data_IF_745032477816
#
_entry.id   IF_745032477816
#
_cell.length_a   1.000
_cell.length_b   1.000
_cell.length_c   1.000
_cell.angle_alpha   90.00
_cell.angle_beta   90.00
_cell.angle_gamma   90.00
#
_symmetry.space_group_name_H-M   'P 1'
#
loop_
_entity.id
_entity.type
_entity.pdbx_description
1 polymer ?
#
# COMPACT_ATOMS: atom_id res chain seq x y z
N UNK A 1 -25.47 20.82 -20.68
CA UNK A 1 -24.56 20.33 -19.77
C UNK A 1 -25.39 19.80 -18.45
N UNK A 2 -25.05 18.62 -18.32
CA UNK A 2 -25.58 18.12 -17.12
C UNK A 2 -24.70 17.51 -16.30
N UNK A 3 -24.83 18.25 -15.10
CA UNK A 3 -23.32 18.26 -13.91
C UNK A 3 -23.88 17.14 -12.95
N UNK A 4 -23.22 16.15 -13.01
CA UNK A 4 -23.28 14.60 -12.64
C UNK A 4 -23.02 14.91 -11.08
N UNK A 5 -24.48 15.04 -10.55
CA UNK A 5 -24.89 15.36 -9.10
C UNK A 5 -23.92 13.87 -8.25
N UNK A 6 -22.88 13.99 -7.54
CA UNK A 6 -21.94 13.16 -7.01
C UNK A 6 -22.82 13.05 -5.30
N UNK A 7 -22.75 11.57 -5.50
CA UNK A 7 -23.90 11.72 -3.78
C UNK A 7 -22.87 11.99 -2.95
N UNK A 8 -22.60 12.25 -1.57
CA UNK A 8 -21.56 12.72 -0.76
C UNK A 8 -20.62 11.75 -0.58
N UNK A 9 -21.32 10.37 -0.51
CA UNK A 9 -20.71 9.04 -0.22
C UNK A 9 -19.60 9.07 -1.59
N UNK A 10 -20.01 9.15 -2.46
CA UNK A 10 -18.86 8.92 -4.17
C UNK A 10 -17.84 9.96 -3.87
N UNK A 11 -17.91 10.99 -3.52
CA UNK A 11 -16.69 12.05 -3.42
C UNK A 11 -16.21 11.33 -1.99
N UNK A 12 -16.56 10.80 -1.29
CA UNK A 12 -15.75 10.34 -0.11
C UNK A 12 -15.12 9.11 -0.39
N UNK A 13 -15.46 7.91 -1.03
CA UNK A 13 -14.99 6.95 -1.49
C UNK A 13 -14.27 7.65 -2.74
N UNK A 14 -13.94 8.33 -3.61
CA UNK A 14 -12.59 8.97 -4.44
C UNK A 14 -11.95 9.51 -4.05
N UNK A 15 -12.42 10.33 -2.46
CA UNK A 15 -11.16 10.15 -1.83
C UNK A 15 -10.47 10.31 -0.97
N UNK A 16 -10.75 8.81 -0.58
CA UNK A 16 -10.41 7.84 0.12
C UNK A 16 -9.62 6.95 -0.66
N UNK A 17 -9.75 6.72 -1.73
CA UNK A 17 -9.14 5.99 -2.99
C UNK A 17 -8.03 6.58 -3.19
N UNK A 18 -7.95 7.85 -3.91
CA UNK A 18 -7.15 9.08 -4.10
C UNK A 18 -5.81 9.36 -3.07
N UNK A 19 -6.06 9.80 -1.84
CA UNK A 19 -4.81 9.79 -0.68
C UNK A 19 -4.43 8.30 -0.27
N UNK A 20 -5.13 6.82 -0.58
CA UNK A 20 -4.58 5.49 -0.09
C UNK A 20 -3.75 5.34 -1.27
N UNK A 21 -3.74 6.27 -2.44
CA UNK A 21 -2.65 5.41 -3.47
C UNK A 21 -2.02 6.34 -3.71
N UNK A 22 -1.91 7.73 -3.57
CA UNK A 22 -1.06 8.42 -3.31
C UNK A 22 -0.06 8.33 -2.72
N UNK A 23 -0.36 8.29 -1.14
CA UNK A 23 0.53 7.78 -0.13
C UNK A 23 1.26 6.02 -0.39
N UNK A 24 0.56 5.24 -1.41
CA UNK A 24 0.78 4.09 -1.36
C UNK A 24 2.10 4.11 -2.40
N UNK A 25 1.80 5.06 -3.33
CA UNK A 25 2.54 5.20 -4.67
C UNK A 25 3.66 5.92 -3.68
N UNK A 26 3.71 6.77 -2.51
CA UNK A 26 4.97 7.43 -2.21
C UNK A 26 5.59 6.62 -1.18
N UNK A 27 4.79 6.15 -0.75
CA UNK A 27 5.65 4.85 0.12
C UNK A 27 6.55 3.98 -0.41
N UNK A 28 5.95 3.40 -1.00
CA UNK A 28 6.66 2.20 -2.43
C UNK A 28 8.10 3.20 -3.09
N UNK A 29 7.70 4.40 -3.75
CA UNK A 29 9.07 5.26 -4.21
C UNK A 29 9.80 5.74 -3.04
N UNK A 30 9.42 5.76 -1.86
CA UNK A 30 11.21 6.05 -0.68
C UNK A 30 11.79 4.56 -0.70
N UNK A 31 10.92 3.35 -1.05
CA UNK A 31 11.75 2.24 -0.98
C UNK A 31 12.25 1.78 -2.06
N UNK A 32 12.05 1.95 -3.22
CA UNK A 32 12.24 1.42 -4.52
C UNK A 32 13.77 2.10 -5.13
N UNK A 33 14.14 3.20 -4.51
CA UNK A 33 15.52 3.67 -4.99
C UNK A 33 16.61 2.58 -3.96
N UNK A 34 16.50 1.62 -3.08
CA UNK A 34 17.34 1.06 -2.64
C UNK A 34 17.79 -0.54 -3.40
N UNK A 35 16.84 -0.04 -4.19
CA UNK A 35 17.00 -1.31 -5.61
C UNK A 35 18.29 -1.10 -6.30
N UNK A 36 19.04 -0.14 -6.32
CA UNK A 36 20.22 0.29 -6.81
C UNK A 36 21.59 0.19 -6.08
N UNK A 37 21.52 -0.53 -4.04
CA UNK A 37 22.18 -0.71 -3.78
C UNK A 37 21.96 -2.40 -3.14
N UNK A 38 20.97 -2.57 -3.41
CA UNK A 38 20.40 -3.67 -2.63
C UNK A 38 19.63 -5.03 -4.07
N UNK A 39 19.94 -5.91 -3.53
CA UNK A 39 18.96 -7.12 -4.42
C UNK A 39 17.87 -6.42 -4.78
N UNK A 40 16.78 -6.47 -5.89
CA UNK A 40 15.89 -5.81 -6.16
C UNK A 40 14.85 -7.01 -5.26
N UNK A 41 15.01 -8.15 -5.12
CA UNK A 41 13.92 -9.08 -4.83
C UNK A 41 13.92 -8.89 -3.24
N UNK A 42 14.52 -8.64 -2.90
CA UNK A 42 14.76 -7.82 -1.09
C UNK A 42 13.75 -6.58 -1.22
N UNK A 43 14.11 -5.57 -2.35
CA UNK A 43 13.23 -4.33 -1.97
C UNK A 43 12.27 -4.28 -2.50
N UNK A 44 11.64 -4.85 -3.80
CA UNK A 44 10.18 -5.07 -4.13
C UNK A 44 9.88 -5.51 -3.13
N UNK A 45 9.51 -6.29 -2.29
CA UNK A 45 8.60 -6.84 -1.79
C UNK A 45 8.64 -5.63 -0.48
N UNK A 46 9.59 -4.97 0.29
CA UNK A 46 9.73 -4.12 1.29
C UNK A 46 8.42 -2.81 0.89
N UNK A 47 9.51 -2.57 -0.44
CA UNK A 47 8.81 -1.30 -1.19
C UNK A 47 7.14 -1.54 -1.05
N UNK A 48 6.72 -2.55 -1.25
CA UNK A 48 5.42 -2.70 -1.53
C UNK A 48 4.39 -3.17 -0.26
N UNK A 49 5.44 -3.87 0.95
CA UNK A 49 5.05 -3.72 2.32
C UNK A 49 4.68 -2.26 2.85
N UNK A 50 6.09 -1.67 2.73
CA UNK A 50 5.76 -0.19 2.41
C UNK A 50 4.53 0.66 2.46
N UNK A 51 4.45 0.37 1.18
CA UNK A 51 3.52 1.41 0.49
C UNK A 51 2.37 1.02 1.10
N UNK A 52 1.49 -0.34 0.84
CA UNK A 52 0.48 -0.52 1.46
C UNK A 52 0.22 -0.04 2.91
N UNK A 53 1.07 -0.21 3.84
CA UNK A 53 1.01 0.24 4.75
C UNK A 53 0.31 1.89 4.49
N UNK A 54 1.22 2.64 4.01
CA UNK A 54 0.96 4.09 4.33
C UNK A 54 -0.61 4.15 3.10
N UNK A 55 -0.96 3.26 2.17
CA UNK A 55 -1.92 3.59 1.06
C UNK A 55 -3.10 3.21 2.40
N UNK A 56 -2.64 2.17 3.61
CA UNK A 56 -3.95 1.83 4.10
C UNK A 56 -3.90 2.72 5.55
N UNK A 57 -3.00 3.79 6.04
CA UNK A 57 -3.00 4.22 6.96
C UNK A 57 -4.05 5.72 6.22
N UNK A 58 -3.76 6.22 4.92
CA UNK A 58 -4.02 7.17 4.42
C UNK A 58 -5.80 6.80 4.22
N UNK A 59 -6.07 5.89 3.84
CA UNK A 59 -7.44 5.54 3.82
C UNK A 59 -8.31 5.77 4.95
N UNK A 60 -7.55 4.68 5.73
CA UNK A 60 -8.47 5.27 7.35
C UNK A 60 -8.06 6.33 7.96
N UNK A 61 -7.56 7.60 7.80
CA UNK A 61 -7.27 8.97 8.11
C UNK A 61 -8.35 9.69 7.10
N UNK A 62 -8.53 9.18 5.83
CA UNK A 62 -9.08 9.80 4.91
C UNK A 62 -10.54 9.62 5.66
N UNK A 63 -11.20 8.05 5.77
CA UNK A 63 -12.18 7.70 5.69
C UNK A 63 -12.83 8.41 7.24
N UNK A 64 -11.72 8.28 8.39
CA UNK A 64 -11.92 9.53 9.51
C UNK A 64 -12.58 10.84 9.39
N UNK A 65 -12.09 11.91 8.41
CA UNK A 65 -11.86 13.47 8.11
C UNK A 65 -13.53 12.70 7.11
N UNK A 66 -13.95 11.99 6.69
CA UNK A 66 -15.28 12.26 5.25
C UNK A 66 -16.31 11.65 6.18
N UNK A 67 -16.30 11.28 7.47
CA UNK A 67 -17.04 10.45 7.94
C UNK A 67 -18.03 11.53 8.38
N UNK A 68 -19.26 11.59 8.07
CA UNK A 68 -20.24 13.15 8.40
C UNK A 68 -20.69 12.83 9.54
N UNK A 69 -21.03 11.62 10.02
CA UNK A 69 -21.42 11.51 11.76
C UNK A 69 -20.24 11.03 12.65
N UNK A 70 -19.21 11.42 12.09
CA UNK A 70 -18.43 11.53 13.92
C UNK A 70 -18.00 10.48 14.68
N UNK A 71 -19.05 9.27 14.60
CA UNK A 71 -19.22 8.75 15.78
C UNK A 71 -18.33 7.09 16.17
N UNK A 72 -17.27 6.71 15.19
CA UNK A 72 -16.67 6.19 15.61
C UNK A 72 -14.92 6.12 14.61
N UNK A 73 -14.40 5.46 15.08
CA UNK A 73 -12.91 5.50 14.81
C UNK A 73 -12.79 4.29 13.77
N UNK A 74 -11.94 3.87 12.68
CA UNK A 74 -12.08 2.92 11.72
C UNK A 74 -10.55 2.08 11.74
N UNK A 75 -9.90 2.98 12.34
CA UNK A 75 -8.14 2.87 12.73
C UNK A 75 -7.51 1.79 12.53
N UNK A 76 -7.62 0.59 13.60
CA UNK A 76 -7.92 -0.14 13.87
C UNK A 76 -7.17 -1.43 13.11
N UNK A 77 -9.27 -1.48 12.93
CA UNK A 77 -9.55 -2.46 11.91
C UNK A 77 -9.07 -2.53 10.37
N UNK A 78 -8.84 -1.46 10.14
CA UNK A 78 -8.09 -0.82 8.68
C UNK A 78 -6.71 -1.47 8.23
N UNK A 79 -5.77 -1.16 9.81
CA UNK A 79 -4.53 -1.57 9.27
C UNK A 79 -4.60 -3.28 9.49
N UNK A 80 -5.09 -3.87 10.39
CA UNK A 80 -4.86 -5.36 10.07
C UNK A 80 -5.66 -5.62 9.09
N UNK A 81 -6.60 -5.54 8.43
CA UNK A 81 -6.45 -6.15 6.69
C UNK A 81 -5.47 -5.48 5.71
N UNK A 82 -5.00 -4.21 6.29
CA UNK A 82 -4.34 -3.75 5.05
C UNK A 82 -2.95 -4.65 5.28
N UNK A 83 -2.10 -5.19 6.20
CA UNK A 83 -0.94 -5.62 6.92
C UNK A 83 -1.37 -7.47 6.50
N UNK A 84 -2.57 -8.01 6.15
CA UNK A 84 -3.54 -8.89 5.72
C UNK A 84 -3.14 -8.88 3.80
N UNK A 85 -3.90 -7.98 3.98
CA UNK A 85 -3.81 -7.61 1.85
C UNK A 85 -2.41 -7.13 1.47
N UNK A 86 -0.92 -7.20 2.66
CA UNK A 86 0.20 -6.40 2.22
C UNK A 86 0.82 -8.19 1.92
N UNK A 87 0.56 -8.60 2.85
CA UNK A 87 1.61 -10.33 3.14
C UNK A 87 0.75 -11.04 1.71
N UNK A 88 -0.73 -11.08 1.47
CA UNK A 88 -1.49 -11.77 0.77
C UNK A 88 -0.41 -11.13 -0.61
N UNK A 89 -0.26 -9.78 -1.20
CA UNK A 89 0.01 -9.53 -2.32
C UNK A 89 1.62 -9.41 -2.40
N UNK A 90 2.18 -9.83 -1.31
CA UNK A 90 3.79 -10.41 -1.32
C UNK A 90 3.81 -11.76 -1.50
N UNK A 91 3.09 -12.60 -0.78
CA UNK A 91 3.22 -14.01 -1.16
C UNK A 91 2.67 -14.42 -2.29
N UNK A 92 1.71 -13.98 -2.90
CA UNK A 92 0.63 -14.66 -4.02
C UNK A 92 1.78 -13.74 -5.19
N UNK A 93 2.44 -12.93 -5.09
CA UNK A 93 2.59 -11.79 -6.03
C UNK A 93 4.00 -12.04 -6.84
N UNK A 94 4.86 -12.23 -5.59
CA UNK A 94 6.71 -12.45 -5.05
C UNK A 94 7.11 -13.42 -4.79
N UNK A 95 6.44 -14.33 -3.84
CA UNK A 95 7.12 -15.30 -3.01
C UNK A 95 7.04 -16.66 -3.98
N UNK A 96 5.62 -17.09 -3.53
CA UNK A 96 4.59 -17.95 -4.50
C UNK A 96 5.34 -17.94 -6.16
N UNK A 97 4.85 -17.04 -6.89
CA UNK A 97 5.60 -17.06 -8.26
C UNK A 97 7.30 -17.77 -8.57
N UNK A 98 7.97 -17.07 -7.23
CA UNK A 98 9.34 -17.72 -7.55
C UNK A 98 9.22 -18.59 -7.12
N UNK A 99 9.06 -19.44 -5.82
CA UNK A 99 8.70 -20.72 -5.42
C UNK A 99 8.59 -21.51 -6.29
N UNK A 100 7.48 -21.26 -7.42
CA UNK A 100 6.81 -22.35 -8.51
C UNK A 100 7.87 -21.78 -9.65
N UNK A 101 8.53 -21.22 -9.93
CA UNK A 101 9.20 -20.77 -11.40
C UNK A 101 8.22 -19.99 -12.30
N UNK A 102 7.29 -19.15 -11.84
CA UNK A 102 6.12 -18.38 -12.44
C UNK A 102 6.92 -16.79 -12.39
N UNK A 103 6.05 -16.21 -13.47
CA UNK A 103 6.40 -14.89 -13.59
C UNK A 103 5.91 -13.80 -12.29
N UNK A 104 6.60 -13.12 -11.86
CA UNK A 104 6.24 -12.44 -10.66
C UNK A 104 5.90 -10.81 -10.89
N UNK A 105 4.49 -10.33 -10.21
CA UNK A 105 3.50 -9.71 -10.48
C UNK A 105 3.88 -8.27 -11.39
N UNK A 106 5.29 -8.11 -10.60
CA UNK A 106 5.89 -7.06 -11.63
C UNK A 106 5.59 -7.16 -12.62
N UNK A 107 6.55 -8.29 -13.62
CA UNK A 107 6.15 -9.15 -15.03
C UNK A 107 5.11 -9.14 -15.58
N UNK A 108 4.18 -8.90 -14.50
CA UNK A 108 2.77 -9.34 -15.39
C UNK A 108 2.06 -8.25 -15.96
N UNK A 109 2.47 -7.54 -14.65
CA UNK A 109 1.75 -5.79 -14.99
C UNK A 109 2.32 -5.11 -15.89
N UNK A 110 3.58 -5.30 -15.85
CA UNK A 110 4.70 -4.60 -17.46
C UNK A 110 4.19 -5.51 -18.48
N UNK A 111 4.35 -6.46 -18.63
CA UNK A 111 3.26 -7.24 -19.82
C UNK A 111 1.93 -6.79 -20.15
N UNK A 112 1.12 -6.78 -19.17
CA UNK A 112 -0.57 -6.43 -19.58
C UNK A 112 -0.28 -4.83 -20.15
N UNK A 113 0.58 -3.67 -19.47
CA UNK A 113 0.78 -2.24 -19.95
C UNK A 113 1.29 -2.52 -20.94
N UNK A 114 2.46 -3.06 -21.21
CA UNK A 114 2.97 -3.08 -22.37
C UNK A 114 2.45 -3.43 -24.05
N UNK A 115 1.47 -4.69 -23.59
CA UNK A 115 0.36 -4.81 -24.40
C UNK A 115 -0.90 -3.95 -25.02
N UNK A 116 -1.12 -3.02 -23.96
CA UNK A 116 -1.68 -1.21 -24.01
C UNK A 116 -1.45 -0.35 -24.70
N UNK A 117 0.23 -0.57 -24.75
CA UNK A 117 0.99 0.51 -25.40
C UNK A 117 1.47 1.76 -24.34
N UNK A 118 1.33 1.31 -22.99
CA UNK A 118 1.61 2.23 -21.86
C UNK A 118 2.92 2.45 -21.29
N UNK A 119 3.89 1.41 -22.14
CA UNK A 119 5.46 0.72 -21.70
C UNK A 119 5.38 -0.13 -20.31
N UNK A 120 6.68 -0.92 -20.23
CA UNK A 120 7.05 -1.56 -19.40
C UNK A 120 7.82 -1.02 -17.95
N UNK A 121 7.75 0.20 -17.79
CA UNK A 121 8.57 1.01 -16.16
C UNK A 121 7.86 0.40 -15.27
N UNK A 122 8.91 0.10 -14.49
CA UNK A 122 8.26 -0.47 -12.88
C UNK A 122 7.54 0.29 -12.13
N UNK A 123 7.81 1.77 -12.37
CA UNK A 123 7.28 2.59 -11.79
C UNK A 123 5.51 2.98 -12.33
N UNK A 124 5.09 2.45 -13.17
CA UNK A 124 4.08 2.44 -13.92
C UNK A 124 3.45 1.05 -13.42
N UNK A 125 4.16 -0.17 -13.15
CA UNK A 125 3.69 -1.07 -12.59
C UNK A 125 3.53 -1.03 -10.44
N UNK A 126 3.79 -0.09 -10.06
CA UNK A 126 4.29 0.03 -8.97
C UNK A 126 2.35 1.16 -8.74
N UNK A 127 2.51 2.51 -9.76
CA UNK A 127 1.31 2.83 -9.81
C UNK A 127 0.11 1.94 -10.30
N UNK A 128 -0.10 1.17 -10.88
CA UNK A 128 -1.23 0.26 -11.34
C UNK A 128 -1.46 -0.19 -10.12
N UNK A 129 0.02 -1.11 -8.87
CA UNK A 129 -0.48 -1.72 -8.01
C UNK A 129 -1.08 -1.17 -6.93
N UNK A 130 -0.28 -0.09 -6.70
CA UNK A 130 -1.17 0.92 -5.71
C UNK A 130 -2.30 1.74 -5.61
N UNK A 131 -2.80 1.98 -6.77
CA UNK A 131 -3.97 1.76 -7.47
C UNK A 131 -5.18 0.69 -7.15
N UNK A 132 -4.53 -0.73 -7.34
CA UNK A 132 -5.41 -1.57 -7.15
C UNK A 132 -5.99 -1.63 -5.15
N UNK A 133 -4.73 -2.04 -4.88
CA UNK A 133 -4.07 -1.94 -3.63
C UNK A 133 -5.43 -0.56 -2.89
N UNK A 134 -5.23 0.54 -2.93
CA UNK A 134 -5.54 1.80 -2.63
C UNK A 134 -7.39 1.73 -2.84
N UNK A 135 -7.62 1.08 -4.08
CA UNK A 135 -8.91 0.55 -4.16
C UNK A 135 -9.66 -0.53 -3.04
N UNK A 136 -9.02 -1.30 -2.74
CA UNK A 136 -9.40 -2.39 -2.09
C UNK A 136 -8.84 -1.81 -0.23
N UNK A 137 -8.19 -1.18 0.15
CA UNK A 137 -8.02 -0.60 1.06
C UNK A 137 -9.23 0.28 1.48
N UNK A 138 -9.67 0.95 0.53
CA UNK A 138 -10.72 2.09 0.64
C UNK A 138 -12.08 1.37 0.43
N UNK A 139 -12.60 0.07 -0.37
CA UNK A 139 -13.10 -0.42 -0.18
C UNK A 139 -13.74 -1.45 1.19
N UNK A 140 -12.45 -1.81 2.13
CA UNK A 140 -12.52 -2.43 3.16
C UNK A 140 -13.21 -0.80 4.54
N UNK A 141 -12.10 0.09 4.20
CA UNK A 141 -12.53 0.87 4.85
C UNK A 141 -13.84 1.36 5.19
N UNK A 142 -14.54 1.49 3.59
CA UNK A 142 -16.03 1.74 3.78
C UNK A 142 -16.76 0.64 4.50
N UNK A 143 -16.11 -0.47 4.48
CA UNK A 143 -17.63 -1.80 4.80
C UNK A 143 -17.45 -1.67 6.83
N UNK A 144 -15.94 -1.36 7.09
CA UNK A 144 -15.24 -1.49 8.27
C UNK A 144 -16.35 -0.90 9.40
N UNK A 145 -16.79 -0.84 10.47
CA UNK A 145 -17.07 -0.09 11.75
C UNK A 145 -16.78 -0.58 13.10
N UNK A 146 -15.47 0.36 13.79
CA UNK A 146 -15.29 -0.01 15.07
C UNK A 146 -15.91 0.85 15.96
N UNK A 147 -17.06 0.70 17.30
CA UNK A 147 -17.33 0.89 18.19
C UNK A 147 -15.99 2.57 19.02
N UNK A 148 -14.75 1.80 18.81
CA UNK A 148 -13.89 2.54 19.90
C UNK A 148 -13.58 4.10 19.42
N UNK A 149 -13.60 4.72 19.71
CA UNK A 149 -13.42 6.44 19.50
C UNK A 149 -12.46 6.71 20.38
N UNK A 150 -10.75 6.92 19.60
CA UNK A 150 -9.88 7.65 21.16
C UNK A 150 -8.80 7.82 19.77
N UNK A 151 -8.70 9.22 19.69
CA UNK A 151 -7.66 10.24 18.53
C UNK A 151 -6.15 9.45 19.33
N UNK A 152 -5.87 9.88 20.30
CA UNK A 152 -4.70 10.03 20.92
C UNK A 152 -4.37 8.26 20.68
N UNK A 153 -4.72 7.36 20.89
CA UNK A 153 -5.14 5.83 20.75
C UNK A 153 -4.37 5.15 19.42
N UNK A 154 -5.13 6.19 18.25
CA UNK A 154 -5.52 5.85 16.97
C UNK A 154 -4.07 6.80 16.44
N UNK A 155 -3.65 7.85 16.74
CA UNK A 155 -2.65 8.29 16.36
C UNK A 155 -1.13 7.87 17.27
N UNK A 156 -1.62 7.12 18.27
CA UNK A 156 -0.19 6.26 18.90
C UNK A 156 -0.12 5.11 18.28
N UNK A 157 -1.07 4.57 18.01
CA UNK A 157 -1.03 3.25 16.69
C UNK A 157 -0.83 3.10 15.91
N UNK A 158 -1.11 4.47 14.98
CA UNK A 158 -0.35 4.59 13.27
C UNK A 158 0.73 5.35 13.52
N UNK A 159 1.79 5.95 14.79
CA UNK A 159 3.23 6.07 14.47
C UNK A 159 3.97 5.33 14.99
N UNK A 160 3.58 3.84 16.06
CA UNK A 160 3.90 2.96 16.02
C UNK A 160 4.21 1.95 15.22
N UNK A 161 3.18 2.21 14.27
CA UNK A 161 2.98 1.18 12.96
C UNK A 161 3.89 1.53 12.07
N UNK A 162 3.97 2.60 11.91
CA UNK A 162 5.10 3.51 10.92
C UNK A 162 6.29 3.21 11.22
N UNK A 163 6.77 3.66 12.57
CA UNK A 163 7.82 3.31 13.09
C UNK A 163 8.19 1.92 12.86
N UNK A 164 7.26 0.88 13.44
CA UNK A 164 7.43 -1.01 12.90
C UNK A 164 7.71 -0.88 11.64
N UNK A 165 6.92 -0.25 10.60
CA UNK A 165 7.53 -0.74 9.14
C UNK A 165 8.68 0.29 9.17
N UNK A 166 8.97 1.05 9.18
CA UNK A 166 10.50 1.51 9.28
C UNK A 166 11.33 0.53 9.83
N UNK A 167 11.21 0.36 10.67
CA UNK A 167 12.08 -0.68 11.53
C UNK A 167 12.49 -1.99 10.26
N UNK A 168 10.88 -2.67 9.52
CA UNK A 168 11.22 -3.95 8.79
C UNK A 168 11.87 -3.31 7.61
N UNK A 169 11.72 -2.41 7.42
CA UNK A 169 13.02 -1.95 6.01
C UNK A 169 14.16 -1.60 6.36
N UNK A 170 14.58 -1.03 7.40
CA UNK A 170 15.69 -1.21 8.11
C UNK A 170 16.22 -2.33 7.71
N UNK A 171 15.64 -3.09 8.97
CA UNK A 171 15.98 -4.39 8.93
C UNK A 171 16.11 -5.49 7.99
N UNK A 172 15.22 -5.53 7.15
CA UNK A 172 15.26 -6.26 5.64
C UNK A 172 16.47 -5.77 5.24
N UNK A 173 16.97 -4.68 4.74
CA UNK A 173 18.20 -4.14 3.91
C UNK A 173 19.42 -4.71 4.75
N UNK A 174 19.36 -4.00 5.85
CA UNK A 174 20.79 -4.69 7.10
C UNK A 174 21.11 -5.98 6.45
N UNK A 175 19.59 -7.49 6.85
CA UNK A 175 19.99 -8.56 6.88
C UNK A 175 20.46 -9.14 5.32
N UNK A 176 19.61 -8.30 4.75
CA UNK A 176 19.89 -8.25 2.72
C UNK A 176 21.32 -8.50 2.63
N UNK A 177 22.07 -7.16 2.90
CA UNK A 177 23.24 -6.54 3.51
C UNK A 177 24.35 -7.58 3.64
N UNK A 178 23.87 -8.18 5.37
CA UNK A 178 24.84 -9.26 5.72
C UNK A 178 24.96 -10.52 5.15
N UNK A 179 24.19 -10.95 4.65
CA UNK A 179 24.14 -11.79 3.60
C UNK A 179 24.30 -12.20 2.10
N UNK A 180 24.54 -10.71 1.37
CA UNK A 180 24.58 -10.71 -0.07
C UNK A 180 25.45 -9.30 0.15
N UNK A 181 26.70 -9.17 -0.80
CA UNK A 181 27.45 -8.04 -1.32
C UNK A 181 26.27 -6.99 -1.90
N UNK A 182 26.05 -5.96 -1.24
CA UNK A 182 25.37 -4.74 -1.43
C UNK A 182 26.56 -3.70 -1.93
N UNK A 183 26.22 -2.43 -2.85
CA UNK A 183 26.66 -2.07 -3.15
C UNK A 183 26.42 -0.51 -2.14
N UNK A 184 27.90 -0.19 -1.62
CA UNK A 184 27.33 1.03 -0.80
C UNK A 184 27.50 2.18 -1.66
#
# INVERSE_FOLDING_TARGET
>A
MTTARWTPRAIAIVGMVASATVAGIAGATLVAPLALAVPERAVWPLAIGFGTLLAALAAAWAANLLDPARARSRLPAIVGLAEGTAVAVIVVGFVLPWLVGISDLFTLIASVTGALGFGETALLAIVVLMAAIGIVASLMTARLRSPSRSLRRDLALSLGLLALGVLVVVGGVTVTCSVTSCVA
#
